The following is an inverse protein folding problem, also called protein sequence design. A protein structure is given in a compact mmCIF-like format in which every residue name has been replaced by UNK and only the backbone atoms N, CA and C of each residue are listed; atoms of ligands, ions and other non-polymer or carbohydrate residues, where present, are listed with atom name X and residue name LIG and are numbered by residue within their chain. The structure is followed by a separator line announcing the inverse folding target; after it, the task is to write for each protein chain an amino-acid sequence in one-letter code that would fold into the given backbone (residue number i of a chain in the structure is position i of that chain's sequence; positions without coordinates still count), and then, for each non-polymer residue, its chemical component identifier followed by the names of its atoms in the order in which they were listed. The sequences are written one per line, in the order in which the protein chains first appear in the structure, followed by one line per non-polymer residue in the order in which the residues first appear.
data_IF_027404560076
#
_entry.id   IF_027404560076
#
_cell.length_a   1.000
_cell.length_b   1.000
_cell.length_c   1.000
_cell.angle_alpha   90.00
_cell.angle_beta   90.00
_cell.angle_gamma   90.00
#
_symmetry.space_group_name_H-M   'P 1'
#
loop_
_entity.id
_entity.type
_entity.pdbx_description
1 polymer ?
#
# COMPACT_ATOMS: atom_id res chain seq x y z
N UNK A 1 -13.25 -22.05 -3.28
CA UNK A 1 -13.05 -20.75 -4.50
C UNK A 1 -14.03 -19.94 -4.34
N UNK A 2 -13.99 -18.48 -3.32
CA UNK A 2 -14.79 -17.75 -3.17
C UNK A 2 -14.72 -16.71 -4.78
N UNK A 3 -15.55 -16.69 -5.54
CA UNK A 3 -15.93 -16.43 -6.75
C UNK A 3 -15.48 -14.52 -6.27
N UNK A 4 -14.56 -14.15 -6.31
CA UNK A 4 -13.93 -12.92 -6.07
C UNK A 4 -14.15 -11.80 -7.67
N UNK A 5 -15.06 -11.00 -7.21
CA UNK A 5 -15.50 -10.19 -8.23
C UNK A 5 -14.57 -10.22 -9.75
N UNK A 6 -13.23 -9.76 -8.71
CA UNK A 6 -11.80 -9.51 -9.56
C UNK A 6 -11.59 -10.58 -10.33
N UNK A 7 -11.70 -11.92 -9.80
CA UNK A 7 -11.49 -13.21 -10.43
C UNK A 7 -11.84 -13.33 -11.68
N UNK A 8 -13.66 -12.89 -11.43
CA UNK A 8 -14.45 -12.52 -12.74
C UNK A 8 -14.25 -11.65 -13.95
N UNK A 9 -13.93 -10.72 -13.74
CA UNK A 9 -12.98 -9.36 -14.32
C UNK A 9 -11.86 -9.82 -15.48
N UNK A 10 -11.31 -10.71 -14.62
CA UNK A 10 -9.74 -11.50 -14.89
C UNK A 10 -10.18 -12.34 -15.66
N UNK A 11 -11.20 -13.22 -16.10
CA UNK A 11 -11.20 -14.75 -16.45
C UNK A 11 -11.84 -13.92 -17.76
N UNK A 12 -12.53 -12.84 -17.57
CA UNK A 12 -13.28 -12.46 -18.92
C UNK A 12 -12.19 -12.26 -20.25
N UNK A 13 -10.93 -12.04 -20.11
CA UNK A 13 -9.73 -11.78 -20.41
C UNK A 13 -9.87 -11.04 -21.69
N UNK A 14 -10.92 -9.93 -21.16
CA UNK A 14 -10.98 -8.40 -21.94
C UNK A 14 -9.57 -7.49 -21.80
N UNK A 15 -8.92 -7.87 -21.00
CA UNK A 15 -7.89 -6.93 -20.59
C UNK A 15 -6.98 -6.87 -21.51
N UNK A 16 -6.41 -7.56 -22.01
CA UNK A 16 -5.51 -7.92 -22.84
C UNK A 16 -5.41 -7.43 -24.49
N UNK A 17 -6.91 -7.74 -24.90
CA UNK A 17 -7.60 -7.37 -26.20
C UNK A 17 -7.80 -6.27 -26.24
N UNK A 18 -7.85 -5.27 -25.22
CA UNK A 18 -8.64 -3.79 -25.24
C UNK A 18 -8.09 -2.43 -26.31
N UNK A 19 -8.20 -1.90 -27.03
CA UNK A 19 -7.78 -0.77 -27.51
C UNK A 19 -7.75 0.44 -26.76
N UNK A 20 -7.59 1.74 -27.03
CA UNK A 20 -7.27 2.64 -26.65
C UNK A 20 -8.68 3.31 -25.63
N UNK A 21 -9.33 3.30 -26.85
CA UNK A 21 -11.62 3.14 -26.86
C UNK A 21 -11.88 2.49 -25.38
N UNK A 22 -11.58 0.82 -25.90
CA UNK A 22 -12.52 0.14 -24.54
C UNK A 22 -11.79 0.55 -23.17
N UNK A 23 -10.62 0.70 -23.57
CA UNK A 23 -10.09 0.78 -21.67
C UNK A 23 -10.39 2.45 -21.61
N UNK A 24 -10.32 3.58 -21.72
CA UNK A 24 -11.03 4.95 -21.92
C UNK A 24 -12.91 4.41 -21.19
N UNK A 25 -13.60 3.17 -21.81
CA UNK A 25 -14.55 2.99 -21.25
C UNK A 25 -14.60 2.14 -20.34
N UNK A 26 -13.83 1.68 -19.59
CA UNK A 26 -13.33 0.79 -18.23
C UNK A 26 -13.53 1.70 -16.99
N UNK A 27 -12.59 2.87 -17.66
CA UNK A 27 -11.49 3.69 -16.73
C UNK A 27 -12.87 4.74 -16.28
N UNK A 28 -13.82 5.06 -17.06
CA UNK A 28 -15.45 5.61 -17.02
C UNK A 28 -16.28 5.18 -16.06
N UNK A 29 -16.00 3.54 -16.39
CA UNK A 29 -17.22 2.47 -15.97
C UNK A 29 -16.40 2.54 -14.43
N UNK A 30 -15.03 2.26 -13.91
CA UNK A 30 -14.63 2.22 -12.25
C UNK A 30 -15.24 3.89 -11.71
N UNK A 31 -14.96 4.82 -12.36
CA UNK A 31 -15.03 6.01 -11.83
C UNK A 31 -16.65 6.30 -11.65
N UNK A 32 -17.73 6.12 -12.90
CA UNK A 32 -18.98 5.72 -12.01
C UNK A 32 -19.55 4.99 -10.91
N UNK A 33 -18.76 3.48 -10.53
CA UNK A 33 -19.49 2.55 -9.56
C UNK A 33 -18.66 3.65 -8.44
N UNK A 34 -17.32 3.87 -8.22
CA UNK A 34 -16.42 3.99 -7.52
C UNK A 34 -17.04 5.43 -6.99
N UNK A 35 -17.81 6.21 -7.71
CA UNK A 35 -18.89 7.33 -7.07
C UNK A 35 -19.70 7.10 -6.24
N UNK A 36 -20.63 5.81 -6.14
CA UNK A 36 -21.84 5.11 -5.56
C UNK A 36 -21.35 3.70 -4.54
N UNK A 37 -19.76 3.74 -4.08
CA UNK A 37 -19.25 2.94 -3.21
C UNK A 37 -18.98 3.37 -2.03
N UNK A 38 -19.04 2.84 -1.20
CA UNK A 38 -19.07 3.09 0.03
C UNK A 38 -17.49 2.59 0.47
N UNK A 39 -16.67 3.11 0.97
CA UNK A 39 -15.52 2.89 1.45
C UNK A 39 -15.69 1.82 2.62
N UNK A 40 -14.94 0.84 2.56
CA UNK A 40 -14.97 -0.33 3.73
C UNK A 40 -13.92 -0.31 4.32
N UNK A 41 -13.54 -0.70 5.42
CA UNK A 41 -12.20 -1.98 6.14
C UNK A 41 -11.51 -2.66 5.02
N UNK A 42 -9.86 -2.50 4.81
CA UNK A 42 -9.23 -3.07 4.01
C UNK A 42 -8.35 -3.85 5.37
N UNK A 43 -7.87 -5.00 4.79
CA UNK A 43 -7.01 -5.51 5.68
C UNK A 43 -5.85 -6.57 4.96
N UNK A 44 -4.67 -5.14 4.30
CA UNK A 44 -3.60 -5.95 3.90
C UNK A 44 -2.89 -6.99 4.80
N UNK A 45 -2.61 -7.83 3.91
CA UNK A 45 -2.19 -9.15 4.35
C UNK A 45 -0.48 -8.96 5.19
N UNK A 46 0.02 -8.13 5.39
CA UNK A 46 1.61 -7.81 6.11
C UNK A 46 1.64 -6.11 6.02
N UNK A 47 2.70 -6.26 4.51
CA UNK A 47 3.28 -5.16 4.15
C UNK A 47 2.35 -4.49 3.09
N UNK A 48 2.11 -2.86 3.27
CA UNK A 48 1.67 -1.63 2.27
C UNK A 48 2.13 -0.72 2.53
N UNK A 49 2.25 0.13 1.10
CA UNK A 49 2.84 1.89 1.30
C UNK A 49 1.46 2.57 1.05
N UNK A 50 2.18 3.69 1.34
CA UNK A 50 1.13 4.92 1.31
C UNK A 50 1.33 5.94 0.44
N UNK A 51 1.33 6.92 -0.73
CA UNK A 51 1.71 7.59 -1.55
C UNK A 51 0.63 9.14 -1.50
N UNK A 52 0.79 10.16 -1.44
CA UNK A 52 -0.30 11.26 -1.52
C UNK A 52 -1.24 10.91 -2.78
N UNK A 53 -2.48 11.25 -2.78
CA UNK A 53 -2.98 10.88 -4.05
C UNK A 53 -3.43 11.84 -5.15
N UNK A 54 -2.81 12.98 -4.96
CA UNK A 54 -2.35 13.83 -6.00
C UNK A 54 -1.25 13.58 -6.56
N UNK A 55 -0.03 12.84 -5.96
CA UNK A 55 0.89 12.45 -6.75
C UNK A 55 1.20 11.12 -7.14
N UNK A 56 0.02 10.10 -6.91
CA UNK A 56 0.17 8.64 -7.03
C UNK A 56 0.59 8.13 -8.11
N UNK A 57 0.78 9.45 -9.75
CA UNK A 57 1.18 8.75 -10.94
C UNK A 57 2.84 8.13 -11.30
N UNK A 58 3.22 8.56 -10.14
CA UNK A 58 4.64 8.58 -10.11
C UNK A 58 4.94 6.75 -9.75
N UNK A 59 4.21 6.40 -9.05
CA UNK A 59 3.95 5.27 -8.11
C UNK A 59 4.68 4.16 -9.02
N UNK A 60 3.67 4.08 -10.33
CA UNK A 60 4.14 3.19 -11.56
C UNK A 60 5.62 2.64 -11.59
N UNK A 61 5.93 3.86 -11.93
CA UNK A 61 7.48 4.00 -12.41
C UNK A 61 8.44 3.25 -11.34
N UNK A 62 7.65 4.56 -9.90
CA UNK A 62 8.68 3.81 -9.13
C UNK A 62 8.95 2.36 -8.59
N UNK A 63 7.97 1.21 -8.67
CA UNK A 63 7.75 0.38 -8.46
C UNK A 63 7.79 -0.61 -9.83
N UNK A 64 7.82 0.19 -10.99
CA UNK A 64 7.77 -0.55 -12.35
C UNK A 64 6.56 -1.59 -12.68
N UNK A 65 5.49 -0.84 -12.26
CA UNK A 65 4.17 -1.41 -12.74
C UNK A 65 3.67 -1.12 -13.97
N UNK A 66 3.12 -2.07 -14.63
CA UNK A 66 2.34 -1.58 -15.54
C UNK A 66 1.07 -2.44 -15.72
N UNK A 67 0.54 -2.68 -17.14
CA UNK A 67 -0.76 -3.38 -17.57
C UNK A 67 -1.88 -2.93 -16.86
N UNK A 68 -2.02 -1.28 -16.69
CA UNK A 68 -2.70 -0.91 -15.82
C UNK A 68 -4.16 -0.77 -15.55
N UNK A 69 -4.74 -1.25 -15.06
CA UNK A 69 -6.55 -1.98 -15.00
C UNK A 69 -7.47 -1.42 -14.38
N UNK A 70 -8.07 -0.47 -14.63
CA UNK A 70 -9.12 1.04 -13.64
C UNK A 70 -10.20 -0.37 -13.30
N UNK A 71 -10.16 -0.54 -11.58
CA UNK A 71 -10.99 -1.05 -10.53
C UNK A 71 -11.47 -0.23 -9.70
N UNK A 72 -12.75 -0.77 -8.80
CA UNK A 72 -13.45 -0.11 -7.79
C UNK A 72 -12.82 -0.27 -6.84
N UNK A 73 -12.92 0.11 -5.55
CA UNK A 73 -12.29 -0.57 -4.48
C UNK A 73 -12.49 -1.31 -3.62
N UNK A 74 -13.77 -2.38 -4.01
CA UNK A 74 -14.26 -3.54 -3.45
C UNK A 74 -13.81 -4.83 -4.42
N UNK A 75 -13.33 -4.65 -5.78
CA UNK A 75 -13.23 -5.43 -6.90
C UNK A 75 -11.06 -5.02 -6.66
N UNK A 76 -11.09 -4.46 -5.80
CA UNK A 76 -9.32 -4.71 -5.99
C UNK A 76 -9.12 -5.09 -4.67
N UNK A 77 -9.87 -5.07 -3.84
CA UNK A 77 -9.51 -5.27 -2.48
C UNK A 77 -8.92 -6.76 -1.88
N UNK A 78 -9.70 -7.45 -3.23
CA UNK A 78 -9.07 -9.34 -3.14
C UNK A 78 -8.26 -9.66 -4.07
N UNK A 79 -6.97 -8.51 -3.68
CA UNK A 79 -5.70 -8.85 -4.99
C UNK A 79 -4.79 -9.93 -4.28
N UNK A 80 -4.93 -9.83 -2.98
CA UNK A 80 -4.07 -11.05 -2.07
C UNK A 80 -4.34 -12.40 -2.13
N UNK A 81 -5.73 -12.71 -2.45
CA UNK A 81 -6.62 -13.78 -3.17
C UNK A 81 -6.53 -14.25 -4.65
N UNK A 82 -5.76 -13.25 -5.39
CA UNK A 82 -5.40 -13.74 -6.33
C UNK A 82 -4.71 -14.44 -7.34
N UNK A 83 -4.20 -15.20 -7.91
CA UNK A 83 -3.08 -16.08 -8.44
C UNK A 83 -2.60 -15.27 -8.92
N UNK A 84 -0.82 -15.69 -8.32
CA UNK A 84 0.04 -14.91 -9.38
C UNK A 84 1.33 -15.82 -10.10
N UNK A 85 1.64 -15.54 -10.81
CA UNK A 85 2.73 -16.43 -11.80
C UNK A 85 4.07 -14.99 -11.52
N UNK A 86 5.39 -15.76 -11.75
CA UNK A 86 6.83 -14.90 -12.25
C UNK A 86 6.92 -14.13 -13.23
N UNK A 87 6.70 -12.55 -13.22
CA UNK A 87 6.17 -11.63 -13.88
C UNK A 87 4.78 -11.07 -14.52
N UNK A 88 3.72 -11.79 -13.48
CA UNK A 88 3.04 -11.06 -13.17
C UNK A 88 2.17 -11.31 -11.93
N UNK A 89 2.94 -10.27 -11.11
CA UNK A 89 2.26 -10.03 -9.54
C UNK A 89 1.48 -8.79 -9.45
N UNK A 90 0.29 -9.50 -9.38
CA UNK A 90 -1.17 -8.44 -9.18
C UNK A 90 -0.75 -7.41 -7.98
N UNK A 91 -0.87 -5.97 -8.10
CA UNK A 91 -0.52 -5.13 -7.16
C UNK A 91 -2.14 -4.21 -7.51
N UNK A 92 -2.61 -3.84 -6.08
CA UNK A 92 -3.48 -3.19 -6.30
C UNK A 92 -3.11 -1.32 -5.43
N UNK A 93 -3.68 -0.77 -6.34
CA UNK A 93 -3.75 0.93 -5.64
C UNK A 93 -5.21 0.85 -5.89
N UNK A 94 -5.29 1.53 -4.03
CA UNK A 94 -6.32 1.88 -4.25
C UNK A 94 -6.93 2.92 -4.53
N UNK A 95 -8.23 3.85 -5.05
CA UNK A 95 -9.08 5.19 -4.94
C UNK A 95 -7.70 5.51 -4.15
N UNK A 96 -8.36 7.28 -4.16
CA UNK A 96 -8.06 7.96 -3.62
C UNK A 96 -8.63 7.78 -2.28
N UNK A 97 -8.08 7.56 -0.79
CA UNK A 97 -8.59 7.27 0.68
C UNK A 97 -8.20 8.41 1.33
N UNK A 98 -9.07 9.61 1.99
CA UNK A 98 -8.63 10.79 3.04
C UNK A 98 -7.50 11.66 2.05
N UNK A 99 -7.26 11.60 0.87
CA UNK A 99 -6.27 12.27 0.27
C UNK A 99 -5.08 11.46 0.18
N UNK A 100 -4.89 9.84 0.22
CA UNK A 100 -4.03 9.04 0.28
C UNK A 100 -4.25 7.71 -0.70
N UNK A 101 -3.40 7.32 -1.38
CA UNK A 101 -2.98 5.69 -2.23
C UNK A 101 -2.73 4.86 -1.48
N UNK A 102 -3.17 3.81 -0.91
CA UNK A 102 -2.51 2.45 -0.40
C UNK A 102 -2.11 1.60 -1.51
N UNK A 103 -1.30 1.13 -1.63
CA UNK A 103 -0.69 0.30 -1.97
C UNK A 103 -0.03 -1.24 -1.72
N UNK A 104 -1.06 -2.51 -1.96
CA UNK A 104 -0.84 -3.80 -1.20
C UNK A 104 -1.03 -4.67 -2.39
N UNK A 105 -0.63 -6.22 -1.95
CA UNK A 105 -0.61 -7.32 -2.97
C UNK A 105 0.29 -8.22 -2.60
N UNK A 106 0.65 -8.41 -3.83
CA UNK A 106 1.78 -9.34 -3.63
C UNK A 106 3.81 -8.63 -3.42
N UNK A 107 3.57 -7.76 -2.56
CA UNK A 107 4.47 -6.74 -2.26
C UNK A 107 5.97 -7.83 -1.80
N UNK A 108 5.71 -8.88 -0.96
CA UNK A 108 6.95 -9.81 -0.75
C UNK A 108 7.65 -9.72 -2.65
N UNK A 109 7.38 -10.77 -3.57
CA UNK A 109 7.47 -11.00 -4.46
C UNK A 109 7.93 -10.09 -5.21
N UNK A 110 7.17 -8.70 -5.10
CA UNK A 110 7.55 -7.49 -5.93
C UNK A 110 8.88 -6.85 -5.70
N UNK A 111 8.82 -6.60 -4.32
CA UNK A 111 10.04 -5.55 -3.87
C UNK A 111 10.97 -6.61 -3.65
N UNK A 112 10.89 -8.07 -3.09
CA UNK A 112 12.06 -8.73 -2.25
C UNK A 112 11.74 -8.73 -1.13
N UNK A 113 13.00 -9.95 -0.48
CA UNK A 113 12.74 -10.62 0.68
C UNK A 113 13.91 -9.35 1.56
N UNK A 114 14.81 -8.56 0.83
CA UNK A 114 16.59 -8.21 1.80
C UNK A 114 15.50 -6.77 1.88
N UNK A 115 15.80 -6.33 3.43
CA UNK A 115 15.44 -5.06 3.85
C UNK A 115 15.92 -3.67 3.60
N UNK A 116 16.91 -3.54 3.02
CA UNK A 116 17.63 -2.62 1.86
C UNK A 116 16.47 -2.57 0.24
N UNK A 117 15.96 -3.57 -0.09
CA UNK A 117 15.20 -3.56 -1.33
C UNK A 117 13.63 -2.84 -0.50
N UNK A 118 13.09 -2.99 0.26
CA UNK A 118 11.96 -2.37 1.11
C UNK A 118 12.25 -1.11 1.20
N UNK A 119 13.71 -0.13 1.95
CA UNK A 119 14.09 0.75 2.37
C UNK A 119 14.35 1.54 0.75
N UNK A 120 14.86 0.94 -0.03
CA UNK A 120 15.19 1.34 -1.42
C UNK A 120 13.71 1.74 -2.31
N UNK A 121 12.53 0.87 -2.02
CA UNK A 121 11.06 1.00 -2.42
C UNK A 121 10.60 1.90 -2.25
N UNK A 122 10.73 2.28 -0.56
CA UNK A 122 10.25 3.74 -0.45
C UNK A 122 10.67 4.82 -0.46
N UNK A 123 12.36 4.97 -0.48
CA UNK A 123 13.04 5.70 -1.15
C UNK A 123 12.01 5.93 -2.79
N UNK A 124 12.49 5.10 -3.52
CA UNK A 124 11.89 5.65 -4.76
C UNK A 124 10.39 5.95 -4.93
N UNK A 125 9.17 5.53 -4.20
CA UNK A 125 8.17 6.22 -4.07
C UNK A 125 8.23 7.72 -3.67
N UNK A 126 8.89 7.89 -2.65
CA UNK A 126 9.10 9.43 -2.51
C UNK A 126 9.47 9.95 -3.17
N UNK A 127 10.55 9.55 -4.22
CA UNK A 127 11.17 10.48 -5.36
C UNK A 127 10.23 10.69 -6.34
N UNK A 128 9.51 9.82 -6.96
CA UNK A 128 8.13 9.81 -7.49
C UNK A 128 7.19 10.66 -7.01
N UNK A 129 6.85 10.66 -6.27
CA UNK A 129 5.51 11.01 -5.48
C UNK A 129 5.97 11.94 -4.41
N UNK A 130 7.19 12.62 -4.22
CA UNK A 130 7.34 13.96 -3.29
C UNK A 130 6.92 13.18 -1.71
N UNK A 131 6.20 12.45 -1.40
CA UNK A 131 6.48 11.39 0.07
C UNK A 131 5.94 10.56 -0.46
N UNK A 132 6.32 9.32 0.61
CA UNK A 132 6.10 7.68 0.25
C UNK A 132 5.91 7.24 1.91
N UNK A 133 4.93 6.54 2.14
CA UNK A 133 5.24 6.00 3.62
C UNK A 133 4.76 4.35 3.67
N UNK A 134 6.36 3.38 4.23
CA UNK A 134 5.73 2.01 3.83
C UNK A 134 5.32 1.67 6.00
N UNK A 135 4.44 0.39 5.57
CA UNK A 135 3.95 -0.14 6.98
C UNK A 135 3.86 -1.77 6.76
N UNK A 136 4.01 -2.55 7.97
CA UNK A 136 4.19 -3.35 8.12
C UNK A 136 3.58 -3.90 9.44
N UNK A 137 2.56 -4.58 9.96
CA UNK A 137 1.83 -4.81 11.29
C UNK A 137 1.77 -6.36 11.08
N UNK A 138 2.07 -6.73 12.48
CA UNK A 138 2.37 -8.15 12.76
C UNK A 138 1.37 -8.33 14.25
N UNK A 139 0.15 -8.47 14.07
CA UNK A 139 -0.76 -8.97 15.14
C UNK A 139 -0.61 -9.74 16.05
N UNK A 140 0.04 -10.64 15.40
CA UNK A 140 0.95 -12.02 16.16
C UNK A 140 2.19 -11.86 17.18
N UNK A 141 3.20 -11.12 16.31
CA UNK A 141 4.60 -11.24 17.17
C UNK A 141 4.84 -9.79 17.73
N UNK A 142 4.35 -8.57 17.28
CA UNK A 142 4.33 -7.31 17.61
C UNK A 142 5.61 -7.11 16.82
N UNK A 143 5.88 -7.47 15.57
CA UNK A 143 7.00 -7.04 14.73
C UNK A 143 6.82 -5.56 13.63
N UNK A 144 5.89 -4.37 14.39
CA UNK A 144 5.64 -3.32 13.95
C UNK A 144 6.77 -2.42 13.12
N UNK A 145 6.50 -2.35 11.69
CA UNK A 145 7.28 -1.35 11.13
C UNK A 145 6.76 0.16 10.27
N UNK A 146 7.43 1.06 10.90
CA UNK A 146 6.66 2.09 9.82
C UNK A 146 8.39 2.72 9.17
N UNK A 147 8.03 3.46 8.30
CA UNK A 147 9.10 4.27 7.40
C UNK A 147 8.28 5.50 6.60
N UNK A 148 8.76 6.66 7.29
CA UNK A 148 8.25 8.29 6.19
C UNK A 148 9.46 8.19 5.65
N UNK A 149 9.49 8.43 4.29
CA UNK A 149 10.20 9.30 3.41
C UNK A 149 9.62 10.36 2.78
N UNK A 150 10.92 11.35 2.11
CA UNK A 150 10.59 12.36 1.93
C UNK A 150 11.06 12.67 0.19
N UNK A 151 10.84 13.00 -0.59
CA UNK A 151 11.89 13.46 -1.86
C UNK A 151 13.22 12.30 -2.09
N UNK A 152 12.92 10.56 -1.94
CA UNK A 152 13.82 10.10 -2.09
C UNK A 152 14.73 9.98 -1.07
N UNK A 153 14.22 10.23 0.50
CA UNK A 153 15.57 9.69 1.27
C UNK A 153 13.83 9.35 2.49
N UNK A 154 14.47 8.69 3.60
CA UNK A 154 13.89 8.44 4.56
C UNK A 154 14.29 9.40 5.52
N UNK A 155 13.26 9.99 6.05
CA UNK A 155 13.22 10.88 7.21
C UNK A 155 12.98 10.25 8.59
N UNK A 156 12.31 9.39 8.86
CA UNK A 156 11.87 8.56 10.07
C UNK A 156 11.41 7.24 9.51
N UNK A 157 12.05 6.34 10.59
CA UNK A 157 12.01 4.90 10.67
C UNK A 157 11.35 4.76 12.30
N UNK A 158 10.31 3.49 12.34
CA UNK A 158 10.63 2.46 13.75
C UNK A 158 10.71 1.61 12.87
N UNK A 159 11.57 0.51 13.86
CA UNK A 159 11.18 -1.49 13.10
C UNK A 159 11.42 -1.94 14.63
N UNK A 160 10.32 -2.23 15.24
CA UNK A 160 10.55 -3.39 16.24
C UNK A 160 11.77 -4.51 16.54
N UNK A 161 12.47 -4.23 17.02
CA UNK A 161 13.52 -5.67 17.38
C UNK A 161 14.72 -4.83 16.53
N UNK A 162 14.74 -4.07 16.14
CA UNK A 162 15.71 -3.72 15.03
C UNK A 162 17.04 -2.99 15.80
N UNK A 163 18.08 -2.75 15.29
CA UNK A 163 18.95 -1.88 15.80
C UNK A 163 20.29 -0.89 15.07
N UNK A 164 19.35 0.28 14.77
CA UNK A 164 18.42 0.37 16.41
C UNK A 164 16.95 0.92 15.64
N UNK A 165 15.94 0.77 16.76
CA UNK A 165 14.71 0.68 16.13
C UNK A 165 14.68 2.01 15.97
N UNK A 166 14.29 3.19 16.16
CA UNK A 166 14.28 4.08 15.75
C UNK A 166 15.37 4.47 14.64
N UNK A 167 15.51 5.24 13.95
CA UNK A 167 16.24 6.18 12.86
C UNK A 167 15.33 7.70 12.21
N UNK A 168 16.58 8.84 12.35
CA UNK A 168 16.13 10.19 11.71
C UNK A 168 15.19 10.36 12.63
N UNK A 169 15.12 11.81 12.46
CA UNK A 169 14.54 12.85 14.06
C UNK A 169 13.76 12.98 14.00
N UNK A 170 12.48 12.74 15.21
CA UNK A 170 11.19 13.04 15.57
C UNK A 170 10.30 13.73 14.62
N UNK A 171 9.41 13.11 13.93
CA UNK A 171 8.41 13.62 13.09
C UNK A 171 7.48 14.79 13.91
N UNK A 172 7.20 16.26 13.34
CA UNK A 172 6.41 16.73 14.11
C UNK A 172 4.81 16.10 15.03
N UNK A 173 4.28 15.47 14.39
CA UNK A 173 3.24 14.58 14.51
C UNK A 173 3.69 13.18 16.02
N UNK A 174 5.00 13.34 15.96
CA UNK A 174 5.37 12.25 17.33
C UNK A 174 4.81 13.06 18.49
N UNK A 175 3.91 12.72 19.86
CA UNK A 175 4.24 13.17 20.92
C UNK A 175 4.90 12.33 21.25
N UNK A 176 6.00 13.46 22.11
CA UNK A 176 7.18 13.60 22.76
C UNK A 176 7.02 13.43 24.25
N UNK A 177 7.21 12.36 25.31
CA UNK A 177 6.52 12.70 26.60
C UNK A 177 8.25 13.22 27.12
N UNK A 178 8.47 14.12 26.84
CA UNK A 178 9.92 14.68 26.68
C UNK A 178 9.84 15.48 28.20
N UNK A 179 9.61 15.50 29.48
CA UNK A 179 9.79 16.67 30.55
C UNK A 179 8.60 16.05 31.43
N UNK A 180 7.48 14.92 31.12
CA UNK A 180 6.51 14.05 31.81
C UNK A 180 7.20 13.74 33.70
N UNK A 181 6.85 14.56 34.22
CA UNK A 181 7.11 13.91 35.48
C UNK A 181 7.76 12.63 36.05
N UNK A 182 6.76 11.90 35.21
CA UNK A 182 6.31 10.28 35.51
C UNK A 182 7.39 9.64 34.67
N UNK A 183 7.72 9.97 33.98
CA UNK A 183 8.77 9.91 32.37
C UNK A 183 10.36 9.52 32.52
N UNK A 184 10.66 8.05 33.12
CA UNK A 184 11.94 8.15 33.42
C UNK A 184 12.62 7.29 32.18
N UNK A 185 13.27 7.46 31.06
CA UNK A 185 13.67 6.56 30.13
C UNK A 185 14.66 5.93 30.02
N UNK A 186 15.69 6.28 31.33
CA UNK A 186 16.65 5.21 32.15
C UNK A 186 16.26 3.94 32.63
N UNK A 187 14.61 4.91 33.69
CA UNK A 187 14.20 3.66 34.50
C UNK A 187 13.34 2.69 33.62
N UNK A 188 12.58 3.34 33.08
CA UNK A 188 11.36 2.57 32.12
C UNK A 188 12.05 1.64 31.06
N UNK A 189 12.94 2.16 30.75
CA UNK A 189 13.55 1.49 29.09
C UNK A 189 12.72 2.04 27.99
N UNK A 190 11.86 3.10 28.14
CA UNK A 190 11.14 3.54 27.30
C UNK A 190 11.84 4.44 26.56
N UNK A 191 11.26 4.48 25.00
CA UNK A 191 11.42 5.67 24.13
C UNK A 191 10.35 6.54 24.63
N UNK A 192 10.72 8.12 24.45
CA UNK A 192 10.19 9.22 24.51
C UNK A 192 8.82 9.70 23.78
N UNK A 193 8.91 8.16 22.56
CA UNK A 193 8.40 7.96 21.01
C UNK A 193 7.60 6.80 21.14
N UNK A 194 7.61 6.32 22.27
CA UNK A 194 6.73 4.72 22.12
C UNK A 194 5.40 4.75 21.87
N UNK A 195 4.86 6.03 21.70
CA UNK A 195 3.47 6.14 21.64
C UNK A 195 2.93 6.02 19.92
N UNK A 196 4.32 6.25 19.18
CA UNK A 196 3.85 6.14 17.63
C UNK A 196 4.43 4.67 17.68
N UNK A 197 4.36 3.92 17.82
CA UNK A 197 5.53 2.74 17.93
C UNK A 197 4.94 1.52 17.11
N UNK A 198 3.25 1.87 17.54
CA UNK A 198 2.57 0.95 16.76
C UNK A 198 1.78 1.62 15.07
N UNK A 199 1.90 0.34 14.92
CA UNK A 199 1.59 0.35 13.25
C UNK A 199 0.02 1.25 13.15
N UNK A 200 -0.92 0.83 13.44
CA UNK A 200 -2.03 1.28 13.42
C UNK A 200 -2.27 2.84 14.14
N UNK A 201 -1.54 3.69 14.44
CA UNK A 201 -1.53 4.78 15.26
C UNK A 201 -1.07 5.48 14.08
N UNK A 202 0.34 4.70 13.90
CA UNK A 202 0.94 5.82 12.90
C UNK A 202 0.75 5.99 11.75
N UNK A 203 -0.18 4.83 11.15
CA UNK A 203 -0.83 4.83 9.66
C UNK A 203 -1.71 5.85 9.83
N UNK A 204 -2.71 5.66 11.19
CA UNK A 204 -3.91 6.78 11.54
C UNK A 204 -3.56 8.43 11.27
N UNK A 205 -2.39 8.85 11.84
CA UNK A 205 -2.19 10.07 12.01
C UNK A 205 -1.05 10.41 11.05
N UNK A 206 -0.27 9.45 10.12
CA UNK A 206 0.43 9.53 8.90
C UNK A 206 -0.11 9.84 7.51
N UNK A 207 -1.26 9.26 7.12
CA UNK A 207 -1.41 8.56 6.30
C UNK A 207 -3.36 8.23 6.53
N UNK A 208 -3.69 7.06 6.14
CA UNK A 208 -4.86 6.38 6.50
C UNK A 208 -4.60 4.99 7.40
N UNK A 209 -5.19 4.83 8.08
CA UNK A 209 -4.90 3.47 8.22
C UNK A 209 -6.10 1.92 7.93
N UNK A 210 -5.89 1.59 6.91
CA UNK A 210 -6.73 0.52 6.21
C UNK A 210 -7.50 -0.27 7.01
N UNK A 211 -7.68 -0.62 8.76
CA UNK A 211 -8.55 -1.01 9.31
C UNK A 211 -8.96 0.08 9.76
N UNK A 212 -9.35 1.22 9.52
CA UNK A 212 -10.41 1.99 10.22
C UNK A 212 -10.77 2.80 8.67
N UNK A 213 -10.75 2.84 7.61
CA UNK A 213 -12.02 3.01 6.85
C UNK A 213 -13.20 2.69 6.73
N UNK A 214 -13.92 4.03 6.69
CA UNK A 214 -15.19 3.48 6.60
C UNK A 214 -15.62 4.45 5.93
N UNK A 215 -17.49 4.48 6.16
CA UNK A 215 -18.42 5.53 5.22
C UNK A 215 -18.39 6.53 5.68
N UNK A 216 -17.16 7.27 6.32
CA UNK A 216 -16.94 8.75 6.61
C UNK A 216 -16.06 8.99 6.09
N UNK A 217 -14.58 8.11 5.45
CA UNK A 217 -13.63 8.47 4.95
C UNK A 217 -13.84 8.65 3.29
N UNK A 218 -13.40 10.62 3.36
CA UNK A 218 -13.32 10.40 1.64
C UNK A 218 -12.56 9.65 0.78
N UNK A 219 -13.32 9.43 -0.09
CA UNK A 219 -13.23 8.57 -1.39
C UNK A 219 -13.61 9.01 -2.51
N UNK A 220 -12.27 9.37 -3.43
CA UNK A 220 -12.00 9.89 -5.04
C UNK A 220 -11.83 8.93 -5.76
N UNK A 221 -11.83 9.10 -7.02
CA UNK A 221 -12.04 8.63 -8.09
C UNK A 221 -11.69 6.87 -8.29
N UNK A 222 -11.39 6.43 -8.55
CA UNK A 222 -11.10 4.46 -8.97
C UNK A 222 -9.77 3.98 -8.34
N UNK A 223 -9.35 2.71 -8.48
CA UNK A 223 -8.55 2.21 -8.30
C UNK A 223 -8.12 1.37 -9.32
N UNK A 224 -6.79 1.32 -9.27
CA UNK A 224 -6.03 0.65 -10.17
C UNK A 224 -5.32 -0.79 -9.88
N UNK A 225 -5.74 -2.17 -10.89
CA UNK A 225 -5.07 -3.73 -10.84
C UNK A 225 -3.22 -3.32 -11.66
N UNK A 226 -2.29 -3.63 -11.43
CA UNK A 226 -1.17 -3.65 -11.73
C UNK A 226 -0.38 -4.49 -12.07
N UNK A 227 0.76 -4.76 -12.53
CA UNK A 227 1.40 -5.83 -12.89
C UNK A 227 2.68 -5.13 -12.85
N UNK A 228 3.85 -6.18 -12.55
CA UNK A 228 5.36 -6.17 -12.20
C UNK A 228 5.90 -6.09 -13.46
N UNK A 229 5.49 -6.40 -15.01
CA UNK A 229 6.26 -6.58 -16.18
C UNK A 229 5.21 -6.33 -17.13
N UNK A 230 5.74 -5.06 -18.33
CA UNK A 230 5.33 -5.03 -19.71
C UNK A 230 4.43 -5.97 -20.35
N UNK A 231 3.10 -5.78 -21.09
CA UNK A 231 2.74 -7.11 -22.29
C UNK A 231 2.71 -8.19 -21.80
N UNK A 232 2.47 -8.93 -20.41
CA UNK A 232 2.75 -10.19 -19.92
C UNK A 232 0.76 -10.34 -19.88
N UNK A 233 -0.26 -9.42 -19.42
CA UNK A 233 -1.47 -9.22 -19.75
C UNK A 233 -1.83 -10.20 -18.60
N UNK A 234 -3.22 -10.35 -18.02
CA UNK A 234 -4.14 -10.35 -16.92
C UNK A 234 -4.44 -11.94 -17.39
N UNK A 235 -4.15 -12.80 -18.80
CA UNK A 235 -4.92 -14.11 -19.03
C UNK A 235 -4.07 -14.83 -18.04
N UNK A 236 -4.70 -15.78 -17.80
CA UNK A 236 -3.59 -17.23 -16.77
C UNK A 236 -2.98 -16.37 -15.75
N UNK A 237 -2.99 -15.82 -15.18
CA UNK A 237 -2.31 -15.08 -13.87
C UNK A 237 -2.67 -17.00 -13.22
N UNK A 238 -3.34 -17.55 -13.26
CA UNK A 238 -3.28 -19.27 -12.67
C UNK A 238 -2.77 -20.16 -13.68
N UNK A 239 -1.84 -19.55 -13.88
CA UNK A 239 -0.69 -21.12 -15.32
C UNK A 239 0.14 -21.60 -14.24
N UNK A 240 0.19 -21.38 -13.12
CA UNK A 240 1.10 -22.27 -12.35
C UNK A 240 0.87 -22.73 -10.78
N UNK A 241 0.01 -23.05 -10.81
CA UNK A 241 -0.28 -24.37 -9.74
C UNK A 241 -0.35 -25.96 -9.96
N UNK A 242 0.74 -26.14 -10.99
CA UNK A 242 1.42 -27.45 -11.52
C UNK A 242 2.79 -27.30 -11.25
N UNK A 243 3.46 -27.31 -10.56
CA UNK A 243 4.76 -28.60 -9.95
C UNK A 243 4.89 -28.84 -8.63
#
# INVERSE_FOLDING_TARGET
MTHSRLGELIAIGLIDRLDARDRLLLERRARLKSAGEEPFPLDPGGWWYAVPGAAYEGLFEALGLHDRFPVTLEEGAAVEDLPFRKGALPTFVTPELDGWRLIFGNLVDLVGLEWDEWMGAVERLSAYCGEAQMFYEDSAAGSDVWVVAHQGRIRRRYAAESSPEWTGDPLPEEELRIGETDFNPQADGAFPNEDMAGVSLACGRLSVDPHHIGPTTPMRDHGWLALCQPGIGHKDLNSLVRR
#
